data_IF_907417203882
#
_entry.id   IF_907417203882
#
_cell.length_a   1.000
_cell.length_b   1.000
_cell.length_c   1.000
_cell.angle_alpha   90.00
_cell.angle_beta   90.00
_cell.angle_gamma   90.00
#
_symmetry.space_group_name_H-M   'P 1'
#
loop_
_entity.id
_entity.type
_entity.pdbx_description
1 polymer ?
#
# COMPACT_ATOMS: atom_id res chain seq x y z
N UNK A 1 -28.51 22.80 2.76
CA UNK A 1 -27.09 22.77 2.10
C UNK A 1 -27.23 21.47 2.14
N UNK A 2 -26.38 20.70 1.59
CA UNK A 2 -26.22 19.50 1.32
C UNK A 2 -25.04 19.27 1.46
N UNK A 3 -24.54 18.43 2.43
CA UNK A 3 -22.88 17.64 2.67
C UNK A 3 -23.04 16.88 1.80
N UNK A 4 -22.02 16.76 1.34
CA UNK A 4 -21.16 15.30 0.80
C UNK A 4 -20.47 14.74 1.37
N UNK A 5 -21.61 13.39 2.39
CA UNK A 5 -21.17 12.11 2.92
C UNK A 5 -19.96 11.32 2.19
N UNK A 6 -18.84 11.47 2.40
CA UNK A 6 -17.86 10.47 1.47
C UNK A 6 -18.09 9.46 1.98
N UNK A 7 -18.95 8.44 1.56
CA UNK A 7 -19.08 7.01 1.45
C UNK A 7 -18.01 6.62 2.28
N UNK A 8 -17.10 6.39 3.20
CA UNK A 8 -15.96 5.86 3.04
C UNK A 8 -16.74 4.14 3.73
N UNK A 9 -17.15 3.56 2.63
CA UNK A 9 -17.38 1.75 2.61
C UNK A 9 -15.89 1.44 2.62
N UNK A 10 -15.60 0.46 3.53
CA UNK A 10 -14.38 -0.14 3.70
C UNK A 10 -14.39 -1.66 2.50
N UNK A 11 -14.91 -0.72 1.31
CA UNK A 11 -14.53 -2.32 0.32
C UNK A 11 -13.61 -2.72 0.86
N UNK A 12 -14.34 -4.25 0.89
CA UNK A 12 -12.83 -5.24 0.92
C UNK A 12 -12.68 -6.08 -0.84
N UNK A 13 -11.45 -4.67 -0.94
CA UNK A 13 -11.22 -5.25 -2.26
C UNK A 13 -10.50 -6.62 -2.58
N UNK A 14 -11.05 -7.00 -3.59
CA UNK A 14 -10.30 -8.06 -4.06
C UNK A 14 -8.49 -7.67 -3.97
N UNK A 15 -7.82 -9.19 -3.70
CA UNK A 15 -6.14 -8.85 -2.94
C UNK A 15 -5.94 -8.23 -4.82
N UNK A 16 -5.57 -7.12 -4.28
CA UNK A 16 -5.22 -6.01 -5.35
C UNK A 16 -3.88 -6.90 -6.14
N UNK A 17 -3.49 -6.75 -7.25
CA UNK A 17 -2.67 -7.38 -8.44
C UNK A 17 -1.15 -6.59 -8.12
N UNK A 18 -0.48 -7.31 -7.96
CA UNK A 18 0.95 -6.32 -8.06
C UNK A 18 1.20 -5.22 -8.86
N UNK A 19 0.88 -5.62 -10.03
CA UNK A 19 0.73 -3.91 -10.66
C UNK A 19 0.02 -3.07 -10.23
N UNK A 20 -1.14 -3.54 -9.55
CA UNK A 20 -2.55 -2.88 -9.67
C UNK A 20 -1.65 -1.48 -7.66
N UNK A 21 -1.08 -2.72 -7.15
CA UNK A 21 0.01 -2.21 -5.89
C UNK A 21 1.17 -1.09 -6.48
N UNK A 22 1.63 -1.74 -7.06
CA UNK A 22 2.68 -0.74 -7.44
C UNK A 22 1.96 0.61 -8.45
N UNK A 23 0.95 0.38 -9.34
CA UNK A 23 0.43 2.22 -9.70
C UNK A 23 0.08 2.36 -8.59
N UNK A 24 -0.47 2.10 -7.87
CA UNK A 24 -1.31 3.06 -6.01
C UNK A 24 0.41 3.46 -5.69
N UNK A 25 1.18 2.93 -5.21
CA UNK A 25 2.58 3.02 -5.01
C UNK A 25 3.19 4.40 -5.53
N UNK A 26 3.17 4.37 -6.91
CA UNK A 26 3.43 5.40 -7.65
C UNK A 26 2.42 6.82 -7.31
N UNK A 27 1.05 6.72 -6.99
CA UNK A 27 0.09 7.83 -6.88
C UNK A 27 0.51 8.23 -5.29
N UNK A 28 0.84 7.25 -4.67
CA UNK A 28 0.95 8.09 -2.97
C UNK A 28 2.03 8.88 -3.27
N UNK A 29 3.05 8.55 -3.95
CA UNK A 29 4.39 8.92 -4.32
C UNK A 29 4.28 10.72 -4.80
N UNK A 30 3.88 10.52 -5.93
CA UNK A 30 3.78 11.69 -6.84
C UNK A 30 2.41 12.93 -5.99
N UNK A 31 1.95 12.13 -5.10
CA UNK A 31 1.11 13.23 -4.20
C UNK A 31 2.19 13.40 -3.12
N UNK A 32 2.66 13.02 -2.59
CA UNK A 32 3.67 13.56 -1.49
C UNK A 32 5.09 14.72 -2.33
N UNK A 33 4.90 13.99 -3.34
CA UNK A 33 5.79 14.92 -4.50
C UNK A 33 5.23 16.71 -3.94
N UNK A 34 3.76 16.90 -3.87
CA UNK A 34 2.73 17.98 -4.19
C UNK A 34 2.35 18.83 -2.84
N UNK A 35 2.36 17.61 -2.05
CA UNK A 35 2.12 18.45 -0.27
C UNK A 35 3.23 19.17 0.17
N UNK A 36 3.03 20.39 0.47
CA UNK A 36 3.56 20.72 1.45
C UNK A 36 3.81 20.53 2.45
N UNK A 37 5.40 20.52 3.25
CA UNK A 37 5.54 19.44 4.63
C UNK A 37 5.05 19.92 5.92
N UNK A 38 5.20 21.47 5.54
CA UNK A 38 4.63 22.15 7.09
C UNK A 38 3.27 22.93 6.20
N UNK A 39 2.23 22.77 7.23
CA UNK A 39 1.16 23.79 6.98
C UNK A 39 1.15 24.71 8.47
N UNK A 40 0.40 26.08 8.09
CA UNK A 40 0.57 26.76 9.30
C UNK A 40 -0.71 26.14 10.12
N UNK A 41 -0.45 26.07 11.90
CA UNK A 41 -1.39 25.94 12.49
C UNK A 41 -1.38 26.92 13.80
N UNK A 42 -2.87 26.61 14.67
CA UNK A 42 -3.02 27.61 15.56
C UNK A 42 -1.69 28.07 16.46
N UNK A 43 -0.65 27.43 16.64
CA UNK A 43 0.82 27.47 17.57
C UNK A 43 1.68 27.40 16.93
N UNK A 44 1.91 28.00 15.73
CA UNK A 44 3.09 28.00 14.44
C UNK A 44 2.89 27.04 13.42
N UNK A 45 3.73 26.80 12.40
CA UNK A 45 4.31 25.71 11.59
C UNK A 45 4.08 23.99 11.89
N UNK A 46 3.10 23.09 11.68
CA UNK A 46 2.89 22.29 11.98
C UNK A 46 3.26 21.20 10.78
N UNK A 47 3.94 19.78 10.99
CA UNK A 47 3.40 18.97 9.70
C UNK A 47 2.28 18.55 9.39
N UNK A 48 2.45 18.39 7.79
CA UNK A 48 0.97 18.11 7.04
C UNK A 48 0.41 17.05 7.96
N UNK A 49 -0.74 16.88 8.16
CA UNK A 49 -1.52 15.22 8.42
C UNK A 49 -1.49 14.74 7.54
N UNK A 50 -1.69 15.38 6.53
CA UNK A 50 -2.21 14.67 4.89
C UNK A 50 -0.93 13.56 4.50
N UNK A 51 0.78 13.99 5.19
CA UNK A 51 1.46 13.67 5.00
C UNK A 51 1.86 12.50 5.75
N UNK A 52 1.40 12.50 6.96
CA UNK A 52 1.01 11.36 7.66
C UNK A 52 0.02 10.13 7.52
N UNK A 53 -0.99 10.55 6.65
CA UNK A 53 -2.07 9.72 5.84
C UNK A 53 -1.53 8.72 4.70
N UNK A 54 -0.42 9.37 4.19
CA UNK A 54 0.34 9.11 2.78
C UNK A 54 1.39 8.17 3.59
N UNK A 55 1.64 7.98 4.76
CA UNK A 55 3.29 7.91 5.44
C UNK A 55 2.14 6.11 5.25
N UNK A 56 1.40 5.80 6.28
CA UNK A 56 0.57 5.06 6.40
C UNK A 56 -0.22 4.03 5.14
N UNK A 57 -0.52 5.11 4.43
CA UNK A 57 -0.84 3.93 3.07
C UNK A 57 0.52 3.77 2.23
N UNK A 58 1.40 3.85 2.73
CA UNK A 58 3.24 3.42 1.88
C UNK A 58 2.97 2.52 2.63
N UNK A 59 3.29 1.90 3.68
CA UNK A 59 3.57 0.95 4.48
C UNK A 59 2.39 -0.19 4.88
N UNK A 60 1.09 0.35 4.49
CA UNK A 60 0.31 -0.55 4.04
C UNK A 60 0.67 -1.61 2.45
N UNK A 61 1.02 -0.55 1.93
CA UNK A 61 1.26 -1.03 0.02
C UNK A 61 1.96 -2.00 0.28
N UNK A 62 3.49 -1.39 0.98
CA UNK A 62 4.47 -2.38 0.91
C UNK A 62 4.34 -3.62 2.00
N UNK A 63 3.53 -3.69 2.88
CA UNK A 63 3.35 -4.72 3.79
C UNK A 63 2.61 -5.55 2.80
N UNK A 64 1.65 -5.25 1.81
CA UNK A 64 0.98 -6.18 0.97
C UNK A 64 1.84 -6.74 0.16
N UNK A 65 2.72 -6.03 -0.64
CA UNK A 65 3.63 -6.52 -1.39
C UNK A 65 4.69 -7.46 -1.14
N UNK A 66 5.43 -7.13 0.08
CA UNK A 66 5.68 -8.25 1.00
C UNK A 66 5.36 -9.38 0.80
N UNK A 67 4.05 -9.68 1.40
CA UNK A 67 2.86 -10.98 1.50
C UNK A 67 3.21 -11.55 -0.04
N UNK A 68 3.10 -10.88 -1.21
CA UNK A 68 2.98 -11.27 -2.32
C UNK A 68 3.92 -12.39 -2.59
N UNK A 69 5.11 -11.35 -2.55
CA UNK A 69 6.85 -12.13 -2.98
C UNK A 69 7.15 -13.01 -1.93
N UNK A 70 6.94 -13.10 -0.71
CA UNK A 70 6.80 -14.52 0.31
C UNK A 70 5.97 -15.60 0.15
N UNK A 71 4.92 -15.65 -0.78
CA UNK A 71 4.08 -16.42 -0.95
C UNK A 71 4.51 -16.87 -2.55
N UNK A 72 5.10 -16.10 -3.21
CA UNK A 72 5.38 -16.75 -4.55
C UNK A 72 7.07 -17.40 -4.11
N UNK A 73 7.62 -17.17 -3.24
CA UNK A 73 9.02 -18.21 -2.73
C UNK A 73 8.45 -19.22 -2.49
N UNK A 74 7.65 -19.21 -1.31
CA UNK A 74 6.91 -20.22 -1.10
C UNK A 74 6.48 -21.18 -1.76
N UNK A 75 5.71 -20.61 -2.56
CA UNK A 75 5.25 -22.12 -4.14
C UNK A 75 6.05 -22.47 -4.65
N UNK A 76 7.38 -21.94 -4.93
CA UNK A 76 8.13 -22.30 -5.46
C UNK A 76 9.07 -23.21 -4.97
N UNK A 77 9.42 -23.12 -3.48
CA UNK A 77 9.98 -24.20 -2.87
C UNK A 77 9.24 -25.62 -2.78
N UNK A 78 7.99 -25.42 -2.98
CA UNK A 78 6.93 -26.78 -2.67
C UNK A 78 7.13 -27.27 -3.81
N UNK A 79 7.00 -26.65 -5.10
CA UNK A 79 7.32 -27.23 -6.12
C UNK A 79 8.93 -28.48 -6.66
N UNK A 80 9.81 -27.38 -6.24
CA UNK A 80 10.98 -27.86 -5.79
C UNK A 80 10.95 -28.86 -5.05
N UNK A 81 10.43 -29.00 -4.11
CA UNK A 81 10.65 -30.38 -3.17
C UNK A 81 9.52 -31.47 -3.71
N UNK A 82 8.20 -31.45 -4.43
CA UNK A 82 7.72 -32.50 -5.44
C UNK A 82 8.64 -32.66 -6.26
N UNK A 83 9.25 -31.87 -7.29
CA UNK A 83 10.48 -32.73 -7.88
C UNK A 83 11.11 -33.10 -7.81
N UNK A 84 11.98 -32.64 -6.68
CA UNK A 84 12.89 -34.11 -5.99
C UNK A 84 12.25 -35.01 -5.41
N UNK A 85 11.33 -35.19 -4.51
CA UNK A 85 10.75 -36.62 -4.58
C UNK A 85 9.85 -37.39 -5.53
N UNK A 86 10.09 -36.92 -6.18
CA UNK A 86 8.95 -37.66 -7.71
C UNK A 86 10.31 -38.56 -8.80
N UNK A 87 11.25 -37.72 -8.25
CA UNK A 87 12.52 -38.33 -9.51
C UNK A 87 13.84 -39.48 -8.48
N UNK A 88 13.02 -40.05 -7.75
CA UNK A 88 13.72 -41.07 -6.79
C UNK A 88 13.21 -42.56 -7.19
#
# INVERSE_FOLDING_TARGET
MAHPTIDHEPSVTPQASVRELIAELARVEDAVRVLPTYVDGEAGPRLNPELLVMIDREREIVARLRRIDLRDAAAERVVREREATAGG
#
